data_IF_273488027456
#
_entry.id   IF_273488027456
#
_cell.length_a   1.000
_cell.length_b   1.000
_cell.length_c   1.000
_cell.angle_alpha   90.00
_cell.angle_beta   90.00
_cell.angle_gamma   90.00
#
_symmetry.space_group_name_H-M   'P 1'
#
loop_
_entity.id
_entity.type
_entity.pdbx_description
1 polymer ?
#
# COMPACT_ATOMS: atom_id res chain seq x y z
N UNK A 1 -69.62 11.68 13.84
CA UNK A 1 -68.80 11.76 12.08
C UNK A 1 -67.75 12.74 12.27
N UNK A 2 -67.88 13.53 12.99
CA UNK A 2 -66.09 14.81 12.21
C UNK A 2 -65.40 14.52 13.29
N UNK A 3 -65.39 13.65 13.97
CA UNK A 3 -63.91 13.44 14.76
C UNK A 3 -63.38 11.66 13.69
N UNK A 4 -64.04 11.34 13.09
CA UNK A 4 -63.53 9.70 11.76
C UNK A 4 -63.42 10.71 11.01
N UNK A 5 -63.16 11.63 10.50
CA UNK A 5 -63.23 12.87 9.26
C UNK A 5 -61.45 13.31 9.76
N UNK A 6 -61.38 13.68 11.20
CA UNK A 6 -60.28 14.22 11.29
C UNK A 6 -59.01 13.44 11.40
N UNK A 7 -59.13 12.06 12.02
CA UNK A 7 -58.31 10.94 11.97
C UNK A 7 -58.03 10.85 11.09
N UNK A 8 -59.10 10.78 9.66
CA UNK A 8 -58.49 10.04 8.49
C UNK A 8 -57.75 11.43 7.69
N UNK A 9 -57.70 12.38 7.96
CA UNK A 9 -57.05 13.72 7.19
C UNK A 9 -55.88 13.97 8.27
N UNK A 10 -55.44 13.02 9.65
CA UNK A 10 -54.18 13.05 10.05
C UNK A 10 -53.44 12.40 9.07
N UNK A 11 -53.73 10.90 9.07
CA UNK A 11 -53.39 9.88 8.59
C UNK A 11 -52.41 10.08 7.17
N UNK A 12 -53.61 10.49 6.32
CA UNK A 12 -53.75 10.76 5.37
C UNK A 12 -52.09 12.44 4.91
N UNK A 13 -51.65 12.98 5.85
CA UNK A 13 -51.37 14.00 6.12
C UNK A 13 -49.72 13.81 6.48
N UNK A 14 -49.65 11.87 7.29
CA UNK A 14 -48.43 11.87 8.03
C UNK A 14 -48.00 11.16 7.17
N UNK A 15 -48.99 10.31 5.88
CA UNK A 15 -48.30 9.35 5.10
C UNK A 15 -47.63 10.10 4.03
N UNK A 16 -48.37 11.44 3.50
CA UNK A 16 -47.86 12.32 2.80
C UNK A 16 -46.58 12.96 2.93
N UNK A 17 -46.12 13.32 4.48
CA UNK A 17 -44.98 13.53 4.87
C UNK A 17 -43.93 12.60 4.83
N UNK A 18 -44.28 10.99 4.82
CA UNK A 18 -43.12 9.95 4.62
C UNK A 18 -42.87 9.79 3.45
N UNK A 19 -44.06 9.81 2.61
CA UNK A 19 -43.63 9.46 0.96
C UNK A 19 -42.88 11.07 0.43
N UNK A 20 -42.75 12.13 1.27
CA UNK A 20 -41.90 13.45 0.41
C UNK A 20 -40.66 13.24 1.59
N UNK A 21 -40.31 12.48 2.06
CA UNK A 21 -39.09 12.32 3.07
C UNK A 21 -38.23 11.40 1.94
N UNK A 22 -38.19 10.30 1.25
CA UNK A 22 -37.34 9.83 0.58
C UNK A 22 -36.36 10.63 -1.08
N UNK A 23 -35.36 10.08 -1.13
CA UNK A 23 -34.84 10.21 -2.16
C UNK A 23 -33.98 11.38 -2.77
N UNK A 24 -34.75 12.57 -2.94
CA UNK A 24 -34.62 13.79 -3.30
C UNK A 24 -33.58 14.83 -2.37
N UNK A 25 -34.04 15.29 -1.46
CA UNK A 25 -33.33 16.30 -0.76
C UNK A 25 -32.47 15.89 0.03
N UNK A 26 -32.14 14.64 0.44
CA UNK A 26 -31.19 14.31 1.29
C UNK A 26 -29.89 13.95 0.46
N UNK A 27 -30.21 13.21 -0.64
CA UNK A 27 -28.75 13.23 -1.90
C UNK A 27 -28.60 14.85 -2.55
N UNK A 28 -29.50 15.77 -2.16
CA UNK A 28 -28.63 17.30 -2.74
C UNK A 28 -27.82 17.91 -1.76
N UNK A 29 -27.58 17.47 -0.43
CA UNK A 29 -26.45 17.54 0.16
C UNK A 29 -25.50 17.02 0.52
N UNK A 30 -25.21 15.91 -0.23
CA UNK A 30 -24.28 15.55 -0.58
C UNK A 30 -23.17 16.07 -1.56
N UNK A 31 -22.09 16.27 -1.38
CA UNK A 31 -20.90 17.65 -2.02
C UNK A 31 -20.89 16.44 -3.34
N UNK A 32 -21.18 16.26 -4.80
CA UNK A 32 -20.58 15.42 -5.37
C UNK A 32 -18.89 15.15 -5.37
N UNK A 33 -19.51 13.72 -5.02
CA UNK A 33 -17.86 12.99 -4.97
C UNK A 33 -17.42 13.09 -6.42
N UNK A 34 -16.07 14.18 -6.66
CA UNK A 34 -15.54 14.19 -7.64
C UNK A 34 -14.63 12.58 -7.76
N UNK A 35 -14.45 12.09 -8.75
CA UNK A 35 -13.83 10.43 -8.96
C UNK A 35 -12.52 10.83 -8.63
N UNK A 36 -12.15 9.92 -7.65
CA UNK A 36 -10.73 10.12 -7.18
C UNK A 36 -9.95 9.93 -8.47
N UNK A 37 -8.69 11.21 -8.48
CA UNK A 37 -8.09 10.74 -9.08
C UNK A 37 -7.13 9.07 -9.78
N UNK A 38 -7.50 8.57 -10.58
CA UNK A 38 -6.65 8.05 -10.90
C UNK A 38 -5.80 8.43 -12.59
N UNK A 39 -4.73 7.26 -12.78
CA UNK A 39 -3.54 6.92 -14.18
C UNK A 39 -3.32 5.63 -13.92
N UNK A 40 -2.23 5.40 -15.25
CA UNK A 40 -1.73 4.23 -15.82
C UNK A 40 -2.25 3.37 -16.45
N UNK A 41 -1.71 2.54 -16.49
CA UNK A 41 -2.94 1.09 -17.15
C UNK A 41 -2.24 -0.52 -16.09
N UNK A 42 -2.62 -1.32 -15.53
CA UNK A 42 -2.57 -2.66 -15.52
C UNK A 42 -3.65 -3.33 -16.20
N UNK A 43 -2.70 -4.61 -16.68
CA UNK A 43 -3.00 -6.12 -17.02
C UNK A 43 -3.42 -6.70 -15.81
N UNK A 44 -3.69 -6.89 -14.48
CA UNK A 44 -3.65 -7.42 -13.65
C UNK A 44 -4.83 -8.51 -13.05
N UNK A 45 -6.24 -7.47 -13.66
CA UNK A 45 -7.47 -7.90 -14.12
C UNK A 45 -8.06 -8.12 -14.74
N UNK A 46 -8.19 -6.77 -15.63
CA UNK A 46 -9.15 -6.23 -16.73
C UNK A 46 -9.10 -5.67 -17.54
N UNK A 47 -7.42 -5.60 -17.81
CA UNK A 47 -7.25 -4.55 -18.89
C UNK A 47 -7.34 -2.99 -18.60
N UNK A 48 -7.24 -2.61 -17.22
CA UNK A 48 -7.45 -1.69 -17.07
C UNK A 48 -8.62 -1.35 -16.70
N UNK A 49 -9.70 -1.88 -16.89
CA UNK A 49 -11.56 -1.27 -17.05
C UNK A 49 -11.35 -1.09 -16.03
N UNK A 50 -11.65 -1.74 -14.41
CA UNK A 50 -12.08 -1.83 -13.38
C UNK A 50 -11.24 -1.57 -11.96
N UNK A 51 -9.45 -1.76 -12.25
CA UNK A 51 -8.85 -1.51 -12.03
C UNK A 51 -7.90 -0.30 -12.23
N UNK A 52 -7.03 0.75 -11.87
CA UNK A 52 -6.98 1.83 -11.56
C UNK A 52 -5.52 2.12 -11.36
N UNK A 53 -4.55 2.51 -11.54
CA UNK A 53 -3.52 3.35 -9.93
C UNK A 53 -3.80 4.29 -9.80
N UNK A 54 -4.62 4.68 -8.09
CA UNK A 54 -4.63 5.72 -7.59
C UNK A 54 -3.41 6.34 -6.71
N UNK A 55 -3.40 7.22 -5.82
CA UNK A 55 -2.05 7.76 -5.49
C UNK A 55 -2.26 6.82 -4.10
N UNK A 56 -1.05 6.46 -3.51
CA UNK A 56 -1.45 5.52 -2.40
C UNK A 56 -1.81 6.59 -1.17
N UNK A 57 -1.14 5.90 0.12
CA UNK A 57 -1.01 6.65 1.89
C UNK A 57 0.54 6.93 1.90
N UNK A 58 0.63 8.15 3.05
CA UNK A 58 1.97 7.99 3.56
C UNK A 58 1.95 6.79 4.84
N UNK A 59 0.85 6.20 4.89
CA UNK A 59 0.78 4.54 6.24
C UNK A 59 1.65 4.18 5.26
N UNK A 60 1.36 3.57 4.07
CA UNK A 60 1.98 2.76 3.16
C UNK A 60 3.19 2.98 3.51
N UNK A 61 4.10 4.30 3.08
CA UNK A 61 4.93 4.65 2.88
C UNK A 61 6.45 4.39 4.46
N UNK A 62 5.86 5.32 5.37
CA UNK A 62 5.60 5.33 6.49
C UNK A 62 6.26 3.39 7.01
N UNK A 63 5.78 2.19 6.59
CA UNK A 63 6.06 0.93 6.81
C UNK A 63 7.84 0.39 6.41
N UNK A 64 7.33 1.03 4.66
CA UNK A 64 8.90 0.98 4.09
C UNK A 64 9.60 1.51 4.91
N UNK A 65 9.50 2.97 5.47
CA UNK A 65 10.85 4.06 6.67
C UNK A 65 11.44 3.23 7.77
N UNK A 66 9.83 2.76 8.39
CA UNK A 66 10.13 1.82 9.80
C UNK A 66 10.93 0.25 9.31
N UNK A 67 10.96 0.15 8.25
CA UNK A 67 11.57 -1.08 7.79
C UNK A 67 13.30 -0.55 7.19
N UNK A 68 13.48 0.37 6.67
CA UNK A 68 15.09 0.85 6.74
C UNK A 68 15.27 0.89 8.18
N UNK A 69 14.84 1.75 8.62
CA UNK A 69 15.55 1.99 9.97
C UNK A 69 15.57 0.32 10.63
N UNK A 70 14.77 0.08 10.44
CA UNK A 70 14.77 -1.66 11.73
C UNK A 70 16.15 -2.50 11.05
N UNK A 71 16.13 -2.18 9.37
CA UNK A 71 17.38 -2.72 8.90
C UNK A 71 18.69 -1.93 9.31
N UNK A 72 18.69 -0.24 9.29
CA UNK A 72 19.85 0.05 9.25
C UNK A 72 20.52 -0.47 10.35
N UNK A 73 19.39 -0.13 11.72
CA UNK A 73 19.79 -0.44 13.34
C UNK A 73 20.00 -2.14 13.10
N UNK A 74 20.32 -3.14 12.34
CA UNK A 74 20.11 -4.46 12.04
C UNK A 74 19.24 -5.39 12.96
N UNK A 75 18.14 -4.62 13.80
CA UNK A 75 17.11 -5.03 14.51
C UNK A 75 16.14 -6.01 13.47
N UNK A 76 16.75 -7.34 12.98
CA UNK A 76 16.29 -8.45 12.48
C UNK A 76 15.08 -8.79 13.24
N UNK A 77 14.23 -8.63 14.62
CA UNK A 77 13.45 -9.53 14.61
C UNK A 77 12.49 -7.98 14.70
N UNK A 78 12.54 -6.87 14.75
CA UNK A 78 11.76 -6.04 14.47
C UNK A 78 11.71 -5.76 12.58
N UNK A 79 12.49 -6.17 11.94
CA UNK A 79 12.00 -6.18 10.24
C UNK A 79 11.54 -7.75 10.55
N UNK A 80 11.57 -9.06 10.71
CA UNK A 80 10.89 -10.24 10.67
C UNK A 80 8.85 -9.68 11.19
N UNK A 81 9.21 -8.84 12.49
CA UNK A 81 8.08 -8.36 12.72
C UNK A 81 6.96 -7.56 11.89
N UNK A 82 7.76 -6.78 10.76
CA UNK A 82 7.12 -6.11 9.45
C UNK A 82 6.24 -7.12 8.82
N UNK A 83 6.92 -8.19 8.29
CA UNK A 83 6.28 -9.00 7.23
C UNK A 83 5.37 -9.99 7.89
N UNK A 84 4.19 -9.98 6.87
CA UNK A 84 3.22 -11.51 6.79
C UNK A 84 4.62 -12.68 6.91
N UNK A 85 3.38 -13.54 7.46
CA UNK A 85 4.18 -15.16 7.57
C UNK A 85 4.27 -15.89 6.39
N UNK A 86 3.55 -15.12 5.14
CA UNK A 86 3.47 -15.89 3.91
C UNK A 86 4.43 -15.21 3.21
N UNK A 87 5.23 -14.01 3.36
CA UNK A 87 5.60 -12.99 2.17
C UNK A 87 6.70 -13.77 1.40
N UNK A 88 6.70 -13.17 0.31
CA UNK A 88 7.59 -13.27 -1.39
C UNK A 88 8.91 -12.43 -0.98
N UNK A 89 10.00 -12.59 -1.53
CA UNK A 89 10.99 -11.64 -1.46
C UNK A 89 11.92 -12.51 -3.12
N UNK A 90 11.40 -11.31 -3.96
CA UNK A 90 12.35 -11.40 -5.03
C UNK A 90 13.47 -10.71 -5.26
N UNK A 91 14.49 -11.81 -4.75
CA UNK A 91 16.18 -11.16 -5.23
C UNK A 91 16.70 -10.50 -6.28
N UNK A 92 17.02 -9.86 -6.31
CA UNK A 92 18.13 -9.47 -7.45
C UNK A 92 19.06 -10.28 -8.49
N UNK A 93 18.86 -11.41 -7.77
CA UNK A 93 19.72 -12.71 -8.81
C UNK A 93 18.92 -13.64 -9.62
N UNK A 94 17.04 -13.18 -9.17
CA UNK A 94 16.50 -14.10 -9.60
C UNK A 94 16.08 -14.84 -8.46
N UNK A 95 16.75 -15.49 -7.10
CA UNK A 95 16.21 -16.30 -6.46
C UNK A 95 14.99 -15.48 -5.95
N UNK A 96 13.84 -16.53 -5.41
CA UNK A 96 12.40 -16.44 -4.57
C UNK A 96 12.31 -16.86 -3.18
N UNK A 97 12.77 -16.36 -2.42
CA UNK A 97 12.86 -16.33 -0.67
C UNK A 97 11.41 -16.78 0.27
N UNK A 98 11.40 -17.81 0.92
CA UNK A 98 10.24 -17.26 1.83
C UNK A 98 10.80 -16.39 2.85
N UNK A 99 10.41 -16.19 4.20
CA UNK A 99 10.54 -15.83 5.11
C UNK A 99 11.79 -15.99 6.44
N UNK A 100 11.58 -17.35 6.07
CA UNK A 100 12.86 -17.99 6.95
C UNK A 100 13.91 -17.71 6.58
N UNK A 101 13.59 -18.54 4.69
CA UNK A 101 15.44 -18.05 4.09
C UNK A 101 16.02 -16.45 3.76
N UNK A 102 14.68 -15.91 3.70
CA UNK A 102 15.06 -14.75 3.64
C UNK A 102 15.83 -13.92 4.76
N UNK A 103 15.15 -14.22 6.27
CA UNK A 103 15.50 -13.94 7.54
C UNK A 103 17.06 -14.54 7.68
N UNK A 104 17.32 -15.71 7.48
CA UNK A 104 18.52 -16.33 7.22
C UNK A 104 19.47 -16.07 6.17
N UNK A 105 18.94 -15.23 5.41
CA UNK A 105 20.56 -14.88 4.45
C UNK A 105 20.64 -13.36 5.22
N UNK A 106 19.36 -12.37 5.48
CA UNK A 106 20.18 -10.93 5.67
C UNK A 106 20.31 -10.76 7.28
N UNK A 107 20.24 -11.99 8.02
CA UNK A 107 21.34 -11.64 9.21
C UNK A 107 22.72 -12.23 8.96
N UNK A 108 22.37 -13.57 8.27
CA UNK A 108 23.55 -14.02 8.17
C UNK A 108 24.92 -13.34 7.17
N UNK A 109 24.08 -12.51 6.44
CA UNK A 109 25.01 -11.15 5.54
C UNK A 109 25.55 -9.90 6.44
N UNK A 110 25.15 -9.79 7.64
CA UNK A 110 25.84 -8.59 8.49
C UNK A 110 27.12 -8.26 8.72
N UNK A 111 28.50 -8.60 8.07
CA UNK A 111 29.28 -8.37 7.99
C UNK A 111 29.46 -7.01 7.73
N UNK A 112 29.00 -6.29 7.48
CA UNK A 112 29.11 -4.63 7.56
C UNK A 112 30.06 -3.82 6.27
N UNK A 113 29.91 -4.24 5.42
CA UNK A 113 30.40 -4.14 4.31
C UNK A 113 29.93 -3.05 3.22
N UNK A 114 28.41 -3.19 3.42
CA UNK A 114 27.23 -2.57 2.45
C UNK A 114 26.91 -1.18 3.37
N UNK A 115 26.87 -0.13 2.93
CA UNK A 115 26.02 1.12 3.22
C UNK A 115 24.93 1.55 2.26
N UNK A 116 23.71 1.49 3.14
CA UNK A 116 22.54 1.66 2.59
C UNK A 116 22.34 3.14 2.81
N UNK A 117 21.68 3.91 1.68
CA UNK A 117 20.95 5.33 1.53
C UNK A 117 19.51 5.13 1.24
N UNK A 118 18.61 5.26 1.53
CA UNK A 118 17.33 5.20 1.07
C UNK A 118 17.03 6.66 0.40
N UNK A 119 16.94 6.96 -0.75
CA UNK A 119 16.92 8.39 -1.09
C UNK A 119 15.13 8.75 -1.63
N UNK A 120 14.25 7.75 -1.38
CA UNK A 120 13.14 8.24 -1.46
C UNK A 120 12.36 6.99 -1.38
N UNK A 121 10.91 7.41 -1.63
CA UNK A 121 9.51 6.59 -1.69
C UNK A 121 8.06 7.13 -2.45
N UNK A 122 6.99 6.44 -3.11
CA UNK A 122 6.13 6.64 -3.23
C UNK A 122 5.11 5.34 -3.19
N UNK A 123 4.21 5.69 -3.12
CA UNK A 123 2.95 4.63 -3.13
C UNK A 123 2.07 4.72 -3.95
N UNK A 124 1.56 3.58 -4.70
CA UNK A 124 0.11 3.80 -5.68
C UNK A 124 -0.83 2.73 -5.14
N UNK A 125 -1.88 2.85 -5.43
CA UNK A 125 -3.20 1.87 -4.59
C UNK A 125 -3.94 1.38 -5.89
N UNK A 126 -4.12 0.28 -5.84
CA UNK A 126 -4.91 0.13 -7.54
C UNK A 126 -6.54 -0.50 -7.09
N UNK A 127 -7.03 -0.17 -5.94
CA UNK A 127 -8.14 -0.24 -5.52
C UNK A 127 -8.48 0.04 -4.07
N UNK A 128 -8.32 1.48 -3.77
CA UNK A 128 -8.52 2.07 -2.06
C UNK A 128 -9.59 1.55 -1.79
N UNK A 129 -10.63 0.66 -2.20
CA UNK A 129 -11.99 0.47 -1.46
C UNK A 129 -11.39 -0.98 -0.87
N UNK A 130 -10.60 -1.95 -1.37
CA UNK A 130 -9.92 -3.04 -0.94
C UNK A 130 -8.17 -3.32 -0.01
N UNK A 131 -8.11 -2.24 0.23
CA UNK A 131 -6.38 -1.99 0.99
C UNK A 131 -5.68 -2.75 -0.04
N UNK A 132 -4.46 -2.91 0.58
CA UNK A 132 -3.39 -3.21 -0.05
C UNK A 132 -2.29 -2.28 -1.24
N UNK A 133 -1.42 -1.81 -0.64
CA UNK A 133 -0.68 -0.58 -1.17
C UNK A 133 1.03 -0.63 -1.88
N UNK A 134 0.70 -0.61 -3.30
CA UNK A 134 2.32 -1.02 -3.51
C UNK A 134 3.92 0.40 -3.27
N UNK A 135 4.72 0.08 -2.83
CA UNK A 135 5.22 0.94 -2.27
C UNK A 135 6.16 0.84 -3.39
N UNK A 136 7.08 1.88 -3.58
CA UNK A 136 8.28 2.07 -4.76
C UNK A 136 9.74 3.06 -3.84
N UNK A 137 10.51 2.07 -4.09
CA UNK A 137 11.54 3.07 -2.83
C UNK A 137 13.16 2.82 -3.33
N UNK A 138 13.76 3.84 -3.49
CA UNK A 138 14.87 3.80 -4.41
C UNK A 138 16.18 4.07 -3.27
N UNK A 139 16.90 3.00 -3.63
CA UNK A 139 18.19 3.36 -2.67
C UNK A 139 19.46 3.30 -3.00
N UNK A 140 20.71 4.01 -2.71
CA UNK A 140 21.97 4.22 -3.02
C UNK A 140 22.64 3.05 -2.24
N UNK A 141 23.22 1.91 -3.08
CA UNK A 141 23.87 1.15 -2.13
C UNK A 141 25.94 1.12 -2.96
N UNK A 142 26.59 1.00 -1.49
CA UNK A 142 27.74 0.98 -1.72
C UNK A 142 28.28 0.06 -0.98
N UNK A 143 28.57 -1.12 -1.29
CA UNK A 143 29.60 -2.50 -1.07
C UNK A 143 31.04 -2.43 -0.80
N UNK A 144 31.61 -2.33 0.19
CA UNK A 144 33.34 -2.48 -0.08
C UNK A 144 33.56 -4.02 0.49
N UNK A 145 34.43 -4.92 -0.68
CA UNK A 145 35.38 -5.71 -0.17
C UNK A 145 36.80 -5.84 -0.26
N UNK A 146 37.55 -5.38 0.68
CA UNK A 146 38.64 -5.11 0.41
C UNK A 146 39.52 -3.98 -0.19
N UNK A 147 39.86 -3.64 -1.05
CA UNK A 147 40.24 -2.64 -1.83
C UNK A 147 39.36 -2.02 -2.74
N UNK A 148 38.16 -2.71 -2.97
CA UNK A 148 37.10 -2.84 -4.61
C UNK A 148 35.86 -2.37 -3.70
N UNK A 149 35.59 -1.35 -4.04
CA UNK A 149 33.96 -0.32 -4.15
C UNK A 149 33.44 -0.67 -5.05
N UNK A 150 32.02 -1.07 -5.04
CA UNK A 150 31.19 -1.41 -5.89
C UNK A 150 29.95 -0.27 -5.08
N UNK A 151 29.26 0.23 -6.01
CA UNK A 151 28.30 1.23 -6.32
C UNK A 151 26.87 0.79 -7.25
N UNK A 152 25.81 0.75 -6.20
CA UNK A 152 24.86 0.37 -7.16
C UNK A 152 23.08 1.16 -6.45
N UNK A 153 22.56 1.35 -7.38
CA UNK A 153 20.91 2.38 -7.65
C UNK A 153 20.52 0.56 -7.22
N UNK A 154 19.57 0.52 -6.00
CA UNK A 154 18.27 -0.25 -5.60
C UNK A 154 17.19 0.15 -5.97
N UNK A 155 16.80 -0.61 -6.62
CA UNK A 155 14.97 -0.29 -6.38
C UNK A 155 14.43 -1.03 -5.50
N UNK A 156 13.67 -1.11 -5.04
CA UNK A 156 12.68 -2.01 -4.16
C UNK A 156 10.95 -1.76 -4.07
N UNK A 157 10.60 -3.01 -4.73
CA UNK A 157 8.82 -2.72 -4.34
C UNK A 157 8.59 -3.85 -3.81
N UNK A 158 7.70 -3.40 -3.00
CA UNK A 158 6.92 -3.91 -1.59
C UNK A 158 5.56 -3.34 -2.14
N UNK A 159 4.76 -4.77 -1.79
CA UNK A 159 3.37 -5.09 -1.86
C UNK A 159 2.69 -5.10 -0.34
N UNK A 160 1.91 -4.10 0.53
CA UNK A 160 1.63 -3.91 1.79
C UNK A 160 0.34 -3.88 1.92
N UNK A 161 -0.01 -5.23 2.93
CA UNK A 161 -1.38 -5.25 3.74
C UNK A 161 -1.58 -4.99 5.00
N UNK A 162 -2.27 -4.71 5.37
CA UNK A 162 -2.27 -4.22 6.98
C UNK A 162 -1.22 -3.95 7.87
N UNK A 163 -0.53 -2.92 7.45
CA UNK A 163 1.09 -2.59 7.90
C UNK A 163 2.05 -3.81 7.91
N UNK A 164 1.81 -4.85 7.18
CA UNK A 164 2.63 -6.06 6.38
C UNK A 164 3.28 -5.90 5.57
N UNK A 165 4.58 -6.29 5.18
CA UNK A 165 5.32 -6.54 3.88
C UNK A 165 4.70 -8.18 3.28
N UNK A 166 3.85 -8.20 2.05
CA UNK A 166 3.38 -9.30 1.95
C UNK A 166 4.27 -9.79 0.69
N UNK A 167 5.10 -8.66 0.17
CA UNK A 167 5.82 -9.03 -1.20
C UNK A 167 6.90 -8.30 -1.10
N UNK A 168 8.23 -8.43 -1.68
CA UNK A 168 9.41 -7.16 -1.43
C UNK A 168 9.83 -8.01 -2.76
N UNK A 169 10.31 -7.20 -4.00
CA UNK A 169 10.85 -7.17 -5.28
C UNK A 169 12.15 -6.75 -5.02
N UNK A 170 13.46 -6.98 -5.38
CA UNK A 170 14.37 -6.17 -5.22
C UNK A 170 15.33 -5.97 -6.83
N UNK A 171 15.65 -4.79 -7.30
CA UNK A 171 16.22 -4.73 -8.59
C UNK A 171 17.15 -3.68 -8.30
N UNK A 172 18.38 -4.50 -9.00
CA UNK A 172 19.96 -3.01 -9.28
C UNK A 172 20.62 -3.32 -10.12
N UNK A 173 20.80 -2.02 -10.42
CA UNK A 173 22.10 -2.15 -11.67
C UNK A 173 23.60 -1.08 -10.60
N UNK A 174 24.98 -1.84 -11.11
CA UNK A 174 26.19 -1.37 -10.52
C UNK A 174 26.41 0.16 -11.46
N UNK A 175 26.80 0.59 -10.66
CA UNK A 175 27.30 2.55 -11.06
C UNK A 175 28.35 2.26 -11.41
N UNK A 176 29.15 2.78 -12.26
CA UNK A 176 30.39 3.56 -12.90
C UNK A 176 31.11 4.59 -12.07
#
# INVERSE_FOLDING_TARGET
MKKLKLIFTITILTAFVYSCNNSAVQRMMEEPVEPERSMGFTNWSDDGVEYKFHLGTDAAVQVVRDLDKAWVDQDWEGVRGMLADTSKFYWRNGNVLSVDEFMTQISSDSTGTATWKFNGAFSVDLDPTRGGEHVHADFSVSTKTDSTTVNRDVIERYYIIDGKVVTWHQYSIDVK
#
